data_IF_642354663359
#
_entry.id   IF_642354663359
#
_cell.length_a   1.000
_cell.length_b   1.000
_cell.length_c   1.000
_cell.angle_alpha   90.00
_cell.angle_beta   90.00
_cell.angle_gamma   90.00
#
_symmetry.space_group_name_H-M   'P 1'
#
loop_
_entity.id
_entity.type
_entity.pdbx_description
1 polymer ?
#
# COMPACT_ATOMS: atom_id res chain seq x y z
N UNK A 1 10.51 12.00 -27.72
CA UNK A 1 9.34 11.91 -26.53
C UNK A 1 8.18 10.69 -27.87
N UNK A 2 8.22 9.11 -27.10
CA UNK A 2 7.39 8.22 -27.89
C UNK A 2 5.90 7.56 -26.83
N UNK A 3 5.34 7.30 -27.62
CA UNK A 3 3.92 7.15 -27.62
C UNK A 3 3.89 5.48 -27.06
N UNK A 4 3.80 4.89 -25.56
CA UNK A 4 3.98 3.64 -25.18
C UNK A 4 2.62 3.60 -24.23
N UNK A 5 1.99 2.84 -24.23
CA UNK A 5 0.47 2.32 -23.87
C UNK A 5 -0.58 3.21 -23.27
N UNK A 6 -0.39 4.31 -24.40
CA UNK A 6 -1.30 5.52 -24.42
C UNK A 6 -0.83 6.88 -23.46
N UNK A 7 0.65 6.62 -23.12
CA UNK A 7 1.02 7.86 -22.83
C UNK A 7 2.58 7.74 -23.24
N UNK A 8 2.73 9.60 -23.22
CA UNK A 8 4.17 9.86 -23.68
C UNK A 8 5.16 9.81 -22.86
N UNK A 9 6.48 9.25 -23.73
CA UNK A 9 7.95 8.76 -22.31
C UNK A 9 8.91 9.24 -23.22
N UNK A 10 10.03 9.62 -22.53
CA UNK A 10 11.18 10.09 -23.06
C UNK A 10 11.77 8.49 -24.04
N UNK A 11 12.16 8.54 -24.96
CA UNK A 11 12.58 7.81 -26.20
C UNK A 11 13.38 6.49 -25.33
N UNK A 12 14.50 7.14 -24.40
CA UNK A 12 15.37 6.35 -23.95
C UNK A 12 14.83 4.98 -22.52
N UNK A 13 13.70 6.01 -22.48
CA UNK A 13 13.10 4.66 -21.31
C UNK A 13 12.07 3.88 -21.56
N UNK A 14 11.61 4.33 -22.98
CA UNK A 14 10.94 2.68 -23.66
C UNK A 14 11.62 1.23 -23.55
N UNK A 15 12.93 0.86 -23.85
CA UNK A 15 13.89 -0.23 -23.69
C UNK A 15 13.51 -0.76 -22.44
N UNK A 16 13.18 -0.20 -21.14
CA UNK A 16 12.99 -0.54 -20.04
C UNK A 16 11.80 -0.73 -19.76
N UNK A 17 10.55 0.14 -19.82
CA UNK A 17 8.99 0.00 -19.91
C UNK A 17 8.98 -1.68 -20.19
N UNK A 18 9.70 -1.60 -21.52
CA UNK A 18 8.84 -3.26 -22.64
C UNK A 18 9.54 -4.01 -21.20
N UNK A 19 10.07 -3.99 -20.35
CA UNK A 19 11.07 -5.34 -19.90
C UNK A 19 9.77 -5.76 -19.00
N UNK A 20 8.93 -5.04 -18.31
CA UNK A 20 7.66 -5.29 -17.42
C UNK A 20 6.66 -6.18 -18.37
N UNK A 21 6.58 -7.17 -17.76
CA UNK A 21 5.69 -8.20 -17.75
C UNK A 21 4.11 -8.25 -16.99
N UNK A 22 3.44 -7.22 -17.76
CA UNK A 22 1.76 -6.89 -17.01
C UNK A 22 1.19 -7.89 -16.98
N UNK A 23 1.25 -9.33 -17.84
CA UNK A 23 0.25 -10.31 -17.25
C UNK A 23 1.16 -11.32 -16.08
N UNK A 24 2.40 -11.26 -16.11
CA UNK A 24 2.73 -12.08 -15.20
C UNK A 24 2.63 -11.17 -13.84
N UNK A 25 3.00 -10.05 -13.87
CA UNK A 25 2.55 -8.79 -12.82
C UNK A 25 0.79 -9.12 -11.95
N UNK A 26 0.02 -9.41 -12.60
CA UNK A 26 -1.24 -9.60 -12.40
C UNK A 26 -1.66 -10.86 -12.21
N UNK A 27 -0.64 -11.58 -12.64
CA UNK A 27 -0.66 -13.33 -12.18
C UNK A 27 -0.33 -12.99 -10.86
N UNK A 28 0.98 -12.68 -10.81
CA UNK A 28 1.71 -12.68 -9.31
C UNK A 28 0.88 -11.59 -8.08
N UNK A 29 -0.20 -10.64 -8.42
CA UNK A 29 -0.65 -9.81 -7.80
C UNK A 29 -2.08 -10.76 -6.95
N UNK A 30 -2.63 -11.59 -8.12
CA UNK A 30 -3.33 -12.75 -8.07
C UNK A 30 -3.07 -13.50 -6.93
N UNK A 31 -1.78 -14.55 -7.11
CA UNK A 31 -1.42 -14.77 -6.18
C UNK A 31 -1.45 -15.38 -4.78
N UNK A 32 -0.36 -13.33 -4.96
CA UNK A 32 -0.28 -13.05 -3.11
C UNK A 32 -2.04 -12.39 -2.70
N UNK A 33 -2.48 -12.25 -3.16
CA UNK A 33 -3.99 -12.50 -2.75
C UNK A 33 -4.67 -13.24 -2.54
N UNK A 34 -4.91 -14.66 -2.78
CA UNK A 34 -4.94 -15.99 -2.54
C UNK A 34 -4.66 -16.11 -1.78
N UNK A 35 -2.96 -16.33 -1.75
CA UNK A 35 -2.53 -17.05 -0.87
C UNK A 35 -2.37 -16.08 1.20
N UNK A 36 -2.94 -14.65 0.56
CA UNK A 36 -2.80 -14.06 2.08
C UNK A 36 -4.28 -14.21 2.66
N UNK A 37 -5.49 -13.84 1.84
CA UNK A 37 -6.64 -14.55 2.24
C UNK A 37 -6.90 -15.61 2.86
N UNK A 38 -6.04 -16.81 2.19
CA UNK A 38 -6.28 -18.00 2.28
C UNK A 38 -5.84 -18.60 4.12
N UNK A 39 -4.67 -18.05 4.00
CA UNK A 39 -3.56 -17.67 5.59
C UNK A 39 -3.92 -16.95 6.41
N UNK A 40 -4.82 -15.69 6.14
CA UNK A 40 -5.36 -15.05 7.38
C UNK A 40 -6.81 -15.56 7.86
N UNK A 41 -7.46 -16.41 7.27
CA UNK A 41 -8.80 -17.26 7.45
C UNK A 41 -8.42 -18.15 8.41
N UNK A 42 -7.21 -18.40 7.97
CA UNK A 42 -6.74 -19.53 9.42
C UNK A 42 -6.87 -19.18 11.11
N UNK A 43 -6.81 -17.80 11.08
CA UNK A 43 -6.84 -16.69 11.94
C UNK A 43 -8.33 -15.92 12.52
N UNK A 44 -9.45 -16.87 12.06
CA UNK A 44 -11.01 -16.80 12.53
C UNK A 44 -11.22 -16.26 13.57
N UNK A 45 -10.42 -16.02 15.05
CA UNK A 45 -10.71 -15.58 16.31
C UNK A 45 -10.76 -13.96 15.66
N UNK A 46 -9.72 -13.58 15.22
CA UNK A 46 -9.55 -11.89 15.37
C UNK A 46 -10.46 -11.49 13.95
N UNK A 47 -11.02 -10.27 14.56
CA UNK A 47 -11.88 -9.13 13.55
C UNK A 47 -10.80 -8.33 12.86
N UNK A 48 -10.78 -8.69 11.59
CA UNK A 48 -9.90 -7.64 10.56
C UNK A 48 -10.33 -6.89 10.65
N UNK A 49 -9.34 -6.08 10.40
CA UNK A 49 -9.89 -3.83 10.76
C UNK A 49 -9.04 -3.43 9.08
N UNK A 50 -7.52 -3.70 8.72
CA UNK A 50 -7.21 -2.72 7.38
C UNK A 50 -6.53 -4.36 7.10
N UNK A 51 -6.51 -4.32 5.65
CA UNK A 51 -5.95 -5.19 4.44
C UNK A 51 -4.69 -3.77 3.71
N UNK A 52 -3.31 -4.35 4.27
CA UNK A 52 -3.10 -3.75 2.95
C UNK A 52 -2.11 -4.40 1.70
N UNK A 53 -1.82 -4.40 0.59
CA UNK A 53 -1.05 -4.86 0.14
C UNK A 53 -0.31 -3.93 -1.13
N UNK A 54 0.82 -4.37 -0.55
CA UNK A 54 2.38 -3.19 -0.81
C UNK A 54 3.42 -4.19 -2.10
N UNK A 55 3.29 -3.54 -2.77
CA UNK A 55 4.68 -3.84 -3.90
C UNK A 55 5.82 -2.58 -3.91
N UNK A 56 6.81 -3.67 -3.12
CA UNK A 56 8.33 -2.83 -3.62
C UNK A 56 9.09 -3.33 -4.46
N UNK A 57 8.97 -2.48 -5.56
CA UNK A 57 9.78 -2.01 -6.52
C UNK A 57 11.58 -2.90 -5.90
N UNK A 58 12.16 -2.41 -5.24
CA UNK A 58 13.49 -2.36 -4.28
C UNK A 58 13.90 -4.18 -4.32
N UNK A 59 12.79 -4.20 -3.19
CA UNK A 59 13.01 -5.65 -2.58
C UNK A 59 12.55 -7.04 -4.21
N UNK A 60 11.44 -6.63 -5.14
CA UNK A 60 11.07 -7.06 -6.23
C UNK A 60 10.13 -8.17 -5.34
N UNK A 61 9.10 -7.59 -4.98
CA UNK A 61 8.58 -8.24 -3.74
C UNK A 61 6.81 -7.80 -3.79
N UNK A 62 5.67 -8.41 -3.65
CA UNK A 62 4.52 -7.74 -3.17
C UNK A 62 3.74 -8.63 -2.01
N UNK A 63 3.92 -8.02 -1.06
CA UNK A 63 3.28 -8.54 0.30
C UNK A 63 1.64 -7.73 0.52
N UNK A 64 1.42 -8.90 1.42
CA UNK A 64 0.10 -8.88 1.98
C UNK A 64 -0.10 -8.90 3.56
N UNK A 65 -0.61 -7.62 4.48
CA UNK A 65 -0.50 -7.83 5.75
C UNK A 65 -2.10 -6.95 6.08
N UNK A 66 -2.45 -8.03 7.34
CA UNK A 66 -3.38 -7.70 8.20
C UNK A 66 -3.42 -7.11 9.20
N UNK A 67 -4.12 -6.12 9.99
CA UNK A 67 -4.07 -5.32 10.85
C UNK A 67 -5.12 -5.60 11.58
N UNK A 68 -5.55 -5.57 13.18
CA UNK A 68 -7.26 -5.12 14.18
C UNK A 68 -6.97 -4.39 14.71
N UNK A 69 -8.19 -3.62 15.25
CA UNK A 69 -8.54 -2.08 15.30
C UNK A 69 -7.28 -1.55 16.71
N UNK A 70 -6.85 -3.00 17.41
CA UNK A 70 -6.27 -2.44 18.73
C UNK A 70 -4.41 -2.19 18.26
N UNK A 71 -4.16 -2.97 17.37
CA UNK A 71 -3.02 -2.24 16.81
C UNK A 71 -2.83 -0.92 15.98
N UNK A 72 -4.07 -1.30 15.13
CA UNK A 72 -4.41 0.35 14.19
C UNK A 72 -4.90 1.25 15.18
N UNK A 73 -4.94 1.29 16.39
CA UNK A 73 -5.43 2.37 17.46
C UNK A 73 -4.33 2.90 18.11
N UNK A 74 -3.14 1.68 17.98
CA UNK A 74 -1.66 2.20 18.96
C UNK A 74 -1.30 3.08 18.37
N UNK A 75 -1.06 2.79 16.58
CA UNK A 75 -0.25 3.71 15.49
C UNK A 75 -1.12 5.38 15.63
N UNK A 76 -2.38 5.46 15.61
CA UNK A 76 -3.12 6.24 15.40
C UNK A 76 -2.29 7.44 17.00
N UNK A 77 -2.67 6.85 17.90
CA UNK A 77 -2.51 7.34 19.29
C UNK A 77 -0.60 7.78 19.19
N UNK A 78 0.34 7.10 19.12
CA UNK A 78 1.43 7.26 18.78
C UNK A 78 1.73 8.56 17.55
N UNK A 79 1.15 8.20 16.82
CA UNK A 79 1.47 9.23 15.75
C UNK A 79 0.80 10.43 16.19
N UNK A 80 -0.33 10.87 16.73
CA UNK A 80 -0.90 11.87 17.31
C UNK A 80 0.07 12.48 18.22
N UNK A 81 0.78 11.80 19.40
CA UNK A 81 1.72 11.90 20.40
C UNK A 81 2.74 12.63 19.71
N UNK A 82 3.39 12.17 18.80
CA UNK A 82 4.60 12.65 18.13
C UNK A 82 4.34 13.97 17.22
N UNK A 83 3.11 13.91 16.72
CA UNK A 83 2.74 15.14 15.89
C UNK A 83 2.76 16.36 17.15
N UNK A 84 1.44 16.11 18.23
CA UNK A 84 1.59 17.13 19.27
C UNK A 84 2.84 17.64 19.35
N UNK A 85 4.05 16.77 19.85
CA UNK A 85 5.45 16.93 20.55
C UNK A 85 5.95 17.85 19.46
N UNK A 86 6.36 17.67 18.14
CA UNK A 86 6.76 18.17 16.94
C UNK A 86 5.97 19.36 17.33
N UNK A 87 4.85 19.97 17.01
CA UNK A 87 3.82 21.75 17.60
C UNK A 87 4.34 22.06 18.50
N UNK A 88 4.60 21.21 19.70
CA UNK A 88 4.84 22.27 21.23
C UNK A 88 6.36 22.48 20.84
N UNK A 89 7.14 22.18 20.21
CA UNK A 89 8.62 22.27 19.58
C UNK A 89 8.58 23.69 18.70
N UNK A 90 7.93 23.42 17.72
CA UNK A 90 7.95 24.45 17.02
C UNK A 90 7.11 25.84 17.34
N UNK A 91 6.28 25.77 17.68
CA UNK A 91 5.75 26.75 19.06
C UNK A 91 6.39 27.31 20.05
N UNK A 92 7.25 26.81 20.53
CA UNK A 92 8.04 27.17 21.14
C UNK A 92 9.20 28.69 20.42
N UNK A 93 9.68 27.54 19.65
CA UNK A 93 10.86 28.35 18.75
C UNK A 93 10.41 29.57 17.66
N UNK A 94 8.58 30.13 18.10
CA UNK A 94 8.41 30.80 17.18
C UNK A 94 8.17 30.00 15.35
N UNK A 95 8.22 29.03 14.92
CA UNK A 95 8.61 28.54 13.78
C UNK A 95 6.99 27.73 13.24
N UNK A 96 5.67 28.13 13.99
CA UNK A 96 4.71 27.49 13.43
C UNK A 96 3.89 28.12 11.98
N UNK A 97 4.23 26.90 11.09
CA UNK A 97 3.61 27.21 9.91
C UNK A 97 1.99 26.71 9.74
N UNK A 98 1.50 27.24 8.78
CA UNK A 98 -0.46 26.95 8.50
C UNK A 98 -0.12 25.15 8.37
N UNK A 99 1.21 24.39 8.07
CA UNK A 99 1.27 22.89 7.63
C UNK A 99 1.47 22.37 9.00
N UNK A 100 1.25 22.88 10.11
CA UNK A 100 1.93 22.36 11.69
C UNK A 100 0.65 22.36 12.57
N UNK A 101 -0.69 22.61 11.89
CA UNK A 101 -1.92 22.53 12.42
C UNK A 101 -2.30 20.92 13.02
N UNK A 102 -2.00 20.55 14.56
CA UNK A 102 -2.49 19.58 15.08
C UNK A 102 -3.88 18.83 14.41
N UNK A 103 -4.33 17.83 13.52
CA UNK A 103 -5.20 17.04 12.95
C UNK A 103 -6.03 16.88 14.35
N UNK A 104 -7.29 16.63 13.98
CA UNK A 104 -8.10 16.04 14.80
C UNK A 104 -7.92 14.49 15.22
N UNK A 105 -7.79 13.66 16.18
CA UNK A 105 -7.16 11.91 16.17
C UNK A 105 -8.34 11.46 15.93
N UNK A 106 -9.38 11.52 14.96
CA UNK A 106 -10.41 10.51 14.88
C UNK A 106 -9.98 11.10 13.05
N UNK A 107 -9.05 11.96 12.45
CA UNK A 107 -8.48 12.53 10.93
C UNK A 107 -7.41 11.65 11.02
N UNK A 108 -6.29 11.15 11.93
CA UNK A 108 -5.53 10.84 11.81
C UNK A 108 -6.18 9.05 11.14
N UNK A 109 -5.01 8.80 9.81
CA UNK A 109 -4.83 8.33 8.92
C UNK A 109 -4.97 6.65 9.97
N UNK A 110 -4.88 5.59 9.09
CA UNK A 110 -4.04 4.50 9.67
C UNK A 110 -3.13 3.91 9.31
N UNK A 111 -2.31 2.73 10.01
CA UNK A 111 -0.85 2.36 9.57
C UNK A 111 -0.73 1.94 8.15
N UNK A 112 -0.86 3.11 7.13
CA UNK A 112 -1.42 3.22 6.12
C UNK A 112 0.56 2.65 5.58
N UNK A 113 1.62 3.29 6.33
CA UNK A 113 2.72 3.69 5.78
C UNK A 113 3.20 2.52 6.20
N UNK A 114 3.00 1.73 7.09
CA UNK A 114 4.01 1.54 8.03
C UNK A 114 2.78 -0.46 8.39
N UNK A 115 3.14 -1.01 7.26
CA UNK A 115 2.38 -2.23 6.96
C UNK A 115 3.39 -3.52 7.93
N UNK A 116 4.60 -3.13 8.07
CA UNK A 116 5.16 -4.25 8.88
C UNK A 116 5.37 -3.64 10.12
N UNK A 117 4.40 -3.18 10.93
CA UNK A 117 3.76 -2.79 12.37
C UNK A 117 2.59 -3.45 12.76
N UNK A 118 1.72 -3.67 11.19
CA UNK A 118 0.89 -4.85 11.70
C UNK A 118 0.78 -6.05 12.75
N UNK A 119 -1.07 -6.03 12.94
CA UNK A 119 -0.67 -7.26 14.48
C UNK A 119 -0.86 -8.79 12.87
N UNK A 120 -0.72 -8.71 12.10
CA UNK A 120 0.01 -9.97 10.81
C UNK A 120 0.89 -9.02 9.96
N UNK A 121 1.59 -9.41 9.87
CA UNK A 121 2.72 -8.15 8.43
C UNK A 121 3.31 -9.46 7.88
N UNK A 122 3.33 -9.68 6.67
CA UNK A 122 3.39 -10.06 5.64
C UNK A 122 3.16 -11.34 5.64
N UNK A 123 2.03 -11.35 5.60
CA UNK A 123 1.30 -12.88 6.01
C UNK A 123 1.28 -14.00 4.69
N UNK A 124 1.33 -13.06 3.27
CA UNK A 124 1.44 -13.68 2.32
C UNK A 124 3.02 -12.84 1.54
N UNK A 125 3.98 -13.10 0.79
CA UNK A 125 4.88 -12.79 0.03
C UNK A 125 5.15 -13.53 -1.50
N UNK A 126 4.96 -12.85 -2.64
CA UNK A 126 5.35 -13.40 -3.78
C UNK A 126 6.60 -12.34 -4.19
N UNK A 127 7.42 -13.10 -4.73
CA UNK A 127 8.69 -12.48 -5.49
C UNK A 127 8.40 -11.97 -6.73
N UNK A 128 8.11 -10.78 -7.55
CA UNK A 128 7.96 -10.62 -8.40
C UNK A 128 8.67 -10.96 -9.78
N UNK A 129 8.43 -11.57 -10.53
CA UNK A 129 9.69 -11.90 -11.47
C UNK A 129 9.31 -10.68 -12.85
N UNK A 130 7.77 -10.66 -12.89
CA UNK A 130 7.73 -9.70 -14.41
C UNK A 130 8.29 -8.14 -14.09
N UNK A 131 8.52 -7.89 -12.53
CA UNK A 131 9.29 -6.33 -12.54
C UNK A 131 10.49 -6.78 -12.82
N UNK A 132 11.13 -5.44 -13.93
CA UNK A 132 13.12 -6.19 -13.69
C UNK A 132 13.50 -5.37 -12.79
N UNK A 133 15.07 -5.87 -12.65
CA UNK A 133 15.54 -4.92 -11.46
C UNK A 133 15.93 -3.62 -11.92
N UNK A 134 15.76 -2.93 -10.47
CA UNK A 134 16.08 -0.85 -10.84
C UNK A 134 15.31 -0.47 -11.86
N UNK A 135 13.76 -1.16 -11.85
CA UNK A 135 12.96 -0.47 -12.99
C UNK A 135 12.37 0.59 -12.89
N UNK A 136 12.98 1.25 -11.35
CA UNK A 136 11.97 2.51 -11.09
C UNK A 136 13.44 3.44 -11.01
N UNK A 137 14.46 3.06 -11.02
CA UNK A 137 15.82 4.32 -11.38
C UNK A 137 15.74 4.20 -12.97
N UNK A 138 16.05 3.13 -13.95
CA UNK A 138 15.86 2.93 -15.53
C UNK A 138 14.83 3.83 -15.64
N UNK A 139 13.65 3.83 -15.37
CA UNK A 139 12.50 4.64 -16.00
C UNK A 139 12.52 6.26 -15.68
N UNK A 140 13.19 6.41 -14.30
CA UNK A 140 12.39 8.08 -13.61
C UNK A 140 11.44 7.86 -13.00
N UNK A 141 11.37 6.78 -11.99
CA UNK A 141 9.70 6.41 -11.62
C UNK A 141 8.96 6.99 -12.85
N UNK A 142 8.98 6.47 -13.39
CA UNK A 142 7.61 6.99 -14.82
C UNK A 142 7.26 5.19 -15.01
N UNK A 143 7.94 4.35 -14.58
CA UNK A 143 7.33 2.58 -14.45
C UNK A 143 6.31 2.56 -13.32
N UNK A 144 5.81 3.40 -12.52
CA UNK A 144 4.47 3.69 -11.69
C UNK A 144 3.52 3.72 -12.50
N UNK A 145 3.48 4.44 -13.69
CA UNK A 145 2.35 4.46 -14.83
C UNK A 145 1.82 3.70 -15.23
N UNK A 146 2.75 2.62 -15.08
CA UNK A 146 2.37 1.01 -15.42
C UNK A 146 2.06 0.13 -14.73
N UNK A 147 1.97 0.41 -13.45
CA UNK A 147 1.69 -0.38 -12.14
C UNK A 147 0.60 -0.11 -11.60
N UNK A 148 0.38 0.94 -11.26
CA UNK A 148 -0.55 1.39 -10.98
C UNK A 148 -1.96 1.24 -11.69
N UNK A 149 -1.88 0.97 -12.61
CA UNK A 149 -3.13 0.59 -13.38
C UNK A 149 -3.70 -0.50 -12.90
N UNK A 150 -2.78 -1.69 -12.67
CA UNK A 150 -2.85 -3.15 -12.60
C UNK A 150 -3.46 -3.07 -11.35
N UNK A 151 -2.68 -2.59 -10.42
CA UNK A 151 -2.78 -2.53 -8.76
C UNK A 151 -4.32 -1.95 -8.58
N UNK A 152 -5.15 -0.95 -9.17
CA UNK A 152 -6.63 -1.08 -8.71
C UNK A 152 -7.22 -1.77 -9.67
N UNK A 153 -7.16 -2.32 -10.59
CA UNK A 153 -7.72 -3.55 -11.43
C UNK A 153 -7.81 -4.09 -10.42
N UNK A 154 -6.81 -5.02 -9.57
CA UNK A 154 -6.68 -5.65 -9.01
C UNK A 154 -7.66 -5.57 -7.47
N UNK A 155 -7.83 -4.36 -7.34
CA UNK A 155 -8.61 -4.06 -6.25
C UNK A 155 -9.94 -4.71 -6.39
N UNK A 156 -10.62 -4.99 -7.36
CA UNK A 156 -11.80 -5.29 -7.19
C UNK A 156 -12.03 -6.96 -7.41
N UNK A 157 -10.40 -7.70 -7.29
CA UNK A 157 -10.53 -9.02 -7.10
C UNK A 157 -10.33 -9.30 -5.83
N UNK A 158 -9.26 -8.19 -5.15
CA UNK A 158 -9.30 -8.42 -3.68
C UNK A 158 -10.47 -8.03 -2.93
N UNK A 159 -11.25 -7.60 -3.44
CA UNK A 159 -12.55 -6.65 -2.77
C UNK A 159 -13.79 -8.14 -2.96
N UNK A 160 -13.44 -8.99 -3.84
CA UNK A 160 -14.27 -10.29 -4.65
C UNK A 160 -13.79 -11.24 -3.08
N UNK A 161 -12.61 -11.44 -2.71
CA UNK A 161 -11.89 -12.43 -1.62
C UNK A 161 -12.21 -11.87 -0.36
N UNK A 162 -12.69 -10.77 0.06
CA UNK A 162 -13.30 -10.48 1.46
C UNK A 162 -14.54 -11.40 1.83
N UNK A 163 -15.31 -11.08 1.04
CA UNK A 163 -16.72 -12.30 1.32
C UNK A 163 -16.26 -13.37 1.55
N UNK A 164 -15.26 -13.85 1.62
CA UNK A 164 -14.15 -15.00 2.04
C UNK A 164 -13.96 -15.30 3.83
N UNK A 165 -13.73 -13.31 3.86
CA UNK A 165 -13.39 -13.92 5.07
C UNK A 165 -14.11 -13.45 6.02
N UNK A 166 -14.13 -14.77 7.41
CA UNK A 166 -15.24 -14.72 8.75
C UNK A 166 -15.49 -13.63 9.22
N UNK A 167 -14.36 -12.60 9.81
CA UNK A 167 -14.89 -11.34 10.62
C UNK A 167 -14.17 -10.51 9.91
N UNK A 168 -14.67 -8.93 9.54
CA UNK A 168 -14.39 -8.11 9.38
C UNK A 168 -15.12 -7.08 9.53
N UNK A 169 -14.28 -6.19 10.22
CA UNK A 169 -14.72 -4.94 11.04
C UNK A 169 -15.54 -4.13 10.40
N UNK A 170 -16.71 -3.60 10.73
CA UNK A 170 -17.60 -2.83 9.84
C UNK A 170 -17.23 -1.48 9.25
N UNK A 171 -16.48 -0.95 9.67
CA UNK A 171 -15.13 -0.13 8.77
C UNK A 171 -13.80 -0.38 8.59
N UNK A 172 -14.26 -1.90 7.83
CA UNK A 172 -12.73 -2.63 7.18
C UNK A 172 -12.34 -1.48 6.27
N UNK A 173 -10.81 -1.32 5.80
CA UNK A 173 -10.35 -0.84 4.89
C UNK A 173 -9.47 -1.75 3.98
N UNK A 174 -9.09 -1.90 2.86
CA UNK A 174 -8.11 -2.77 2.16
C UNK A 174 -7.66 -1.60 1.32
N UNK A 175 -6.53 -1.20 0.98
CA UNK A 175 -5.65 -0.67 0.55
C UNK A 175 -4.28 -1.18 -0.41
N UNK A 176 -3.70 -0.97 -1.26
CA UNK A 176 -2.99 -1.04 -2.13
C UNK A 176 -2.17 0.08 -1.73
N UNK A 177 -0.75 -0.41 -1.34
CA UNK A 177 0.48 0.72 -1.62
C UNK A 177 1.48 0.65 -2.67
N UNK A 178 1.24 1.60 -3.50
CA UNK A 178 2.34 2.85 -4.80
C UNK A 178 3.00 3.44 -4.48
N UNK A 179 3.46 3.99 -5.54
CA UNK A 179 3.94 5.04 -5.10
C UNK A 179 4.15 5.91 -4.01
N UNK A 180 5.20 5.99 -3.10
CA UNK A 180 5.15 7.07 -2.33
C UNK A 180 4.51 6.91 -1.33
N UNK A 181 3.68 5.90 -0.63
CA UNK A 181 2.73 6.03 0.89
C UNK A 181 1.93 6.58 1.06
N UNK A 182 1.34 7.41 -0.38
CA UNK A 182 0.38 8.49 -0.70
C UNK A 182 -1.03 8.44 -1.49
N UNK A 183 -0.31 7.86 -2.45
CA UNK A 183 -1.08 7.29 -3.52
C UNK A 183 -1.78 5.63 -3.94
N UNK A 184 -2.78 5.33 -2.69
CA UNK A 184 -3.30 4.22 -2.14
C UNK A 184 -4.77 4.46 -2.97
N UNK A 185 -5.01 2.78 -3.00
CA UNK A 185 -6.97 3.32 -3.59
C UNK A 185 -6.87 2.29 -2.31
N UNK A 186 -8.17 3.20 -1.83
CA UNK A 186 -8.60 2.43 -0.50
C UNK A 186 -10.27 2.03 -0.60
N UNK A 187 -10.34 1.06 -0.52
CA UNK A 187 -11.91 0.39 -0.20
C UNK A 187 -11.95 0.76 0.97
N UNK A 188 -13.61 1.00 1.39
CA UNK A 188 -14.32 1.05 2.61
C UNK A 188 -15.32 0.45 2.36
N UNK A 189 -15.64 -0.77 3.57
CA UNK A 189 -16.32 -1.65 3.70
C UNK A 189 -18.46 -0.32 4.33
#
# INVERSE_FOLDING_TARGET
MQLFNGRLYPEEIIPYLRQFNKESYVTELKNVIDLGFQKISEYSAVELYTCCIATNIYHLETTISFDNVETSDQYRHNLFAALEKRYRLKSGQGKLSKRDRLPDINNIPRNYDEPGKYAFPGVAIVKNTSIPKNFEFYTERKCWYEIFPLQQEMLQYAVGQLYHLPKLHPSFELFFIGMESKEGFIYRR
#
